data_IF_413744073669
#
_entry.id   IF_413744073669
#
_cell.length_a   1.000
_cell.length_b   1.000
_cell.length_c   1.000
_cell.angle_alpha   90.00
_cell.angle_beta   90.00
_cell.angle_gamma   90.00
#
_symmetry.space_group_name_H-M   'P 1'
#
loop_
_entity.id
_entity.type
_entity.pdbx_description
1 polymer ?
#
# COMPACT_ATOMS: atom_id res chain seq x y z
N UNK A 1 -5.86 -1.03 -15.27
CA UNK A 1 -5.62 -0.03 -14.23
C UNK A 1 -5.31 1.55 -14.71
N UNK A 2 -6.06 2.54 -14.85
CA UNK A 2 -5.47 3.82 -15.29
C UNK A 2 -4.44 4.14 -14.67
N UNK A 3 -3.57 5.38 -15.64
CA UNK A 3 -2.45 6.21 -15.19
C UNK A 3 -3.15 6.88 -13.98
N UNK A 4 -4.09 7.82 -14.10
CA UNK A 4 -5.26 8.57 -13.31
C UNK A 4 -5.41 7.86 -11.72
N UNK A 5 -5.48 6.90 -11.40
CA UNK A 5 -6.06 6.28 -10.09
C UNK A 5 -4.76 6.08 -9.43
N UNK A 6 -3.42 6.38 -10.26
CA UNK A 6 -1.70 6.03 -9.63
C UNK A 6 -1.77 7.13 -9.07
N UNK A 7 -2.06 8.23 -9.61
CA UNK A 7 -1.63 9.30 -9.89
C UNK A 7 -2.22 10.10 -8.32
N UNK A 8 -3.80 9.89 -8.29
CA UNK A 8 -4.55 10.15 -8.00
C UNK A 8 -4.13 9.56 -5.69
N UNK A 9 -3.57 8.06 -6.17
CA UNK A 9 -2.89 7.72 -4.58
C UNK A 9 -1.35 7.88 -4.33
N UNK A 10 -0.78 8.13 -4.95
CA UNK A 10 0.78 9.63 -5.41
C UNK A 10 -0.02 10.31 -4.31
N UNK A 11 -1.32 11.49 -5.04
CA UNK A 11 -1.40 12.26 -4.46
C UNK A 11 -2.03 12.34 -2.66
N UNK A 12 -2.80 11.48 -2.62
CA UNK A 12 -2.75 11.19 -1.20
C UNK A 12 -2.16 10.92 -0.57
N UNK A 13 -0.83 9.97 -0.97
CA UNK A 13 0.23 9.90 0.05
C UNK A 13 0.94 11.43 0.10
N UNK A 14 1.23 12.33 -0.50
CA UNK A 14 1.55 13.37 -0.57
C UNK A 14 1.07 14.23 0.30
N UNK A 15 -0.01 14.23 0.40
CA UNK A 15 -0.99 15.03 1.50
C UNK A 15 -1.11 14.54 2.61
N UNK A 16 -0.56 13.30 2.74
CA UNK A 16 -0.38 13.06 4.38
C UNK A 16 0.23 13.03 5.01
N UNK A 17 1.74 12.91 3.99
CA UNK A 17 3.11 12.95 5.14
C UNK A 17 3.73 14.49 4.83
N UNK A 18 2.96 15.54 3.76
CA UNK A 18 3.55 16.86 3.94
C UNK A 18 4.56 16.65 3.53
N UNK A 19 5.19 15.98 2.52
CA UNK A 19 6.30 15.68 1.76
C UNK A 19 6.40 16.20 0.43
N UNK A 20 7.51 15.93 -0.43
CA UNK A 20 7.93 16.20 -1.76
C UNK A 20 7.16 14.82 -2.58
N UNK A 21 6.66 15.58 -3.79
CA UNK A 21 6.12 14.85 -5.03
C UNK A 21 7.01 13.41 -4.97
N UNK A 22 8.15 13.46 -4.85
CA UNK A 22 9.25 12.76 -5.21
C UNK A 22 9.19 11.69 -3.54
N UNK A 23 8.96 12.14 -2.90
CA UNK A 23 9.44 11.25 -1.56
C UNK A 23 7.80 10.11 -1.41
N UNK A 24 6.73 11.13 -1.76
CA UNK A 24 5.37 10.02 -2.06
C UNK A 24 5.42 9.28 -3.24
N UNK A 25 5.88 9.34 -4.21
CA UNK A 25 5.91 8.29 -5.25
C UNK A 25 7.23 7.19 -4.82
N UNK A 26 8.11 7.71 -3.93
CA UNK A 26 9.05 6.48 -3.72
C UNK A 26 7.91 5.68 -2.94
N UNK A 27 7.85 5.82 -2.01
CA UNK A 27 6.55 5.24 -1.17
C UNK A 27 5.56 4.64 -1.67
N UNK A 28 5.11 5.30 -2.59
CA UNK A 28 4.12 4.14 -3.12
C UNK A 28 4.40 3.37 -4.12
N UNK A 29 5.75 3.50 -5.56
CA UNK A 29 6.43 2.76 -5.87
C UNK A 29 6.99 1.37 -5.11
N UNK A 30 7.24 1.81 -3.51
CA UNK A 30 7.85 0.52 -2.35
C UNK A 30 6.33 -0.57 -2.23
N UNK A 31 5.11 -0.21 -1.55
CA UNK A 31 4.00 -0.39 -1.81
C UNK A 31 3.38 -0.80 -2.81
N UNK A 32 3.48 -0.28 -3.94
CA UNK A 32 3.19 -1.17 -5.23
C UNK A 32 4.22 -2.70 -5.37
N UNK A 33 5.36 -2.48 -5.17
CA UNK A 33 6.39 -3.73 -5.13
C UNK A 33 6.01 -4.65 -4.62
N UNK A 34 5.67 -4.50 -3.02
CA UNK A 34 5.27 -5.33 -2.07
C UNK A 34 3.86 -5.65 -2.48
N UNK A 35 2.63 -4.83 -3.28
CA UNK A 35 1.03 -5.49 -3.59
C UNK A 35 1.83 -6.48 -4.80
N UNK A 36 2.50 -6.38 -5.56
CA UNK A 36 2.83 -6.74 -6.72
C UNK A 36 3.39 -8.51 -5.83
N UNK A 37 4.04 -8.27 -5.22
CA UNK A 37 4.44 -9.42 -4.93
C UNK A 37 3.59 -10.63 -3.79
N UNK A 38 2.55 -10.05 -3.48
CA UNK A 38 1.93 -10.83 -2.70
C UNK A 38 0.55 -11.27 -3.83
N UNK A 39 0.62 -10.69 -4.76
CA UNK A 39 -0.81 -10.18 -5.71
C UNK A 39 -0.17 -11.66 -6.57
N UNK A 40 0.76 -12.34 -7.10
CA UNK A 40 1.22 -13.17 -7.90
C UNK A 40 1.38 -14.27 -6.89
N UNK A 41 1.57 -14.27 -5.65
CA UNK A 41 2.18 -15.45 -5.19
C UNK A 41 0.88 -16.18 -4.36
N UNK A 42 -0.22 -15.05 -3.78
CA UNK A 42 -1.51 -15.83 -3.33
C UNK A 42 -2.50 -15.72 -4.46
N UNK A 43 -2.17 -15.33 -5.86
CA UNK A 43 -3.72 -15.11 -6.39
C UNK A 43 -4.35 -13.94 -5.78
N UNK A 44 -4.38 -12.89 -5.88
CA UNK A 44 -5.10 -11.77 -4.89
C UNK A 44 -4.66 -10.69 -6.42
N UNK A 45 -5.87 -10.15 -6.72
CA UNK A 45 -5.95 -9.00 -8.10
C UNK A 45 -5.18 -7.97 -7.11
N UNK A 46 -4.11 -7.62 -7.97
CA UNK A 46 -2.98 -6.62 -7.76
C UNK A 46 -3.63 -4.86 -6.93
N UNK A 47 -4.94 -4.82 -7.93
CA UNK A 47 -4.97 -3.89 -7.42
C UNK A 47 -6.14 -3.66 -5.89
N UNK A 48 -6.20 -4.67 -5.98
CA UNK A 48 -7.16 -4.89 -4.06
C UNK A 48 -6.34 -4.92 -3.40
N UNK A 49 -4.67 -5.73 -3.44
CA UNK A 49 -3.45 -5.62 -2.61
C UNK A 49 -3.15 -4.07 -2.68
N UNK A 50 -2.76 -3.20 -3.34
CA UNK A 50 -2.46 -1.99 -3.63
C UNK A 50 -3.17 -1.64 -2.98
N UNK A 51 -4.61 -1.21 -3.18
CA UNK A 51 -5.43 -0.52 -2.61
C UNK A 51 -5.57 -0.52 -0.80
N UNK A 52 -5.69 -1.78 -0.56
CA UNK A 52 -5.30 -2.53 0.89
C UNK A 52 -4.45 -1.73 1.39
N UNK A 53 -2.70 -1.99 0.82
CA UNK A 53 -1.58 -1.30 1.38
C UNK A 53 -2.11 0.26 1.55
N UNK A 54 -1.95 0.86 0.90
CA UNK A 54 -1.97 2.32 0.69
C UNK A 54 -3.22 2.89 1.49
N UNK A 55 -4.15 2.14 2.16
CA UNK A 55 -5.21 2.36 2.93
C UNK A 55 -4.33 2.48 4.52
N UNK A 56 -4.00 0.91 4.66
CA UNK A 56 -3.03 0.42 5.59
C UNK A 56 -2.04 1.74 6.41
N UNK A 57 -1.33 1.88 5.47
CA UNK A 57 -0.25 3.06 5.15
C UNK A 57 -0.83 4.14 5.97
N UNK A 58 -2.31 4.89 5.30
CA UNK A 58 -2.49 5.87 5.87
C UNK A 58 -2.92 6.34 6.91
N UNK A 59 -4.20 4.85 7.25
CA UNK A 59 -4.32 4.97 8.47
C UNK A 59 -3.16 5.38 9.78
N UNK A 60 -2.45 4.14 9.90
CA UNK A 60 -1.16 4.06 10.45
C UNK A 60 -0.29 5.14 10.58
N UNK A 61 -0.23 6.18 9.76
CA UNK A 61 0.67 7.38 9.47
C UNK A 61 0.36 8.24 10.04
N UNK A 62 -1.33 8.38 9.71
CA UNK A 62 -2.52 9.37 10.87
C UNK A 62 -2.33 9.18 12.12
N UNK A 63 -2.11 8.11 12.73
CA UNK A 63 -1.79 7.75 13.91
C UNK A 63 -0.26 8.18 14.89
N UNK A 64 0.69 7.94 14.11
CA UNK A 64 1.70 7.45 14.27
C UNK A 64 2.81 8.75 13.83
N UNK A 65 2.15 9.27 12.73
CA UNK A 65 3.05 10.09 11.48
C UNK A 65 4.88 9.92 11.21
N UNK A 66 4.96 8.42 11.64
CA UNK A 66 5.92 7.07 10.99
C UNK A 66 6.04 6.86 9.71
N UNK A 67 6.89 7.23 8.65
CA UNK A 67 6.37 6.76 7.15
C UNK A 67 7.04 4.95 7.44
N UNK A 68 7.90 4.32 8.41
CA UNK A 68 8.14 3.48 8.66
C UNK A 68 7.40 2.55 9.30
N UNK A 69 6.35 2.87 10.54
CA UNK A 69 5.38 2.09 11.09
C UNK A 69 4.75 1.86 10.35
N UNK A 70 4.13 3.22 9.26
CA UNK A 70 2.92 2.92 8.01
C UNK A 70 3.29 1.77 7.21
N UNK A 71 4.69 1.77 6.66
CA UNK A 71 4.96 1.23 5.92
C UNK A 71 4.37 -1.04 6.28
N UNK A 72 4.92 -1.11 7.80
CA UNK A 72 5.09 -2.12 8.26
C UNK A 72 3.75 -2.42 8.27
N UNK A 73 2.69 -1.23 8.89
CA UNK A 73 1.23 -1.65 8.37
C UNK A 73 0.67 -1.95 7.48
N UNK A 74 1.36 -1.30 6.18
CA UNK A 74 0.50 -2.07 4.43
C UNK A 74 1.33 -3.64 4.86
N UNK A 75 2.17 -3.53 4.94
CA UNK A 75 3.27 -4.96 4.89
C UNK A 75 2.35 -6.00 5.74
N UNK A 76 2.10 -6.02 6.60
CA UNK A 76 1.16 -6.53 7.45
C UNK A 76 -0.43 -7.18 6.94
N UNK A 77 -0.77 -5.75 6.62
CA UNK A 77 -2.55 -5.89 6.14
C UNK A 77 -1.91 -6.84 4.42
N UNK A 78 -1.32 -6.88 4.27
CA UNK A 78 -0.94 -7.77 2.66
C UNK A 78 -0.45 -9.32 2.94
N UNK A 79 0.06 -9.41 3.93
CA UNK A 79 0.30 -11.10 4.91
C UNK A 79 -0.72 -11.40 5.50
N UNK A 80 -1.87 -10.25 5.92
CA UNK A 80 -3.29 -10.82 6.60
C UNK A 80 -3.97 -11.25 4.97
N UNK A 81 -4.10 -10.52 4.19
CA UNK A 81 -4.79 -11.00 2.67
C UNK A 81 -4.32 -12.22 2.26
N UNK A 82 -3.14 -12.22 2.33
CA UNK A 82 -2.41 -14.14 2.00
C UNK A 82 -2.96 -15.25 2.85
N UNK A 83 -2.73 -14.68 4.10
CA UNK A 83 -2.99 -15.83 5.31
C UNK A 83 -4.53 -16.44 4.86
N UNK A 84 -5.40 -15.51 4.56
CA UNK A 84 -7.44 -15.10 4.48
C UNK A 84 -7.13 -15.72 3.15
N UNK A 85 -6.48 -15.80 2.46
CA UNK A 85 -6.43 -16.42 1.16
C UNK A 85 -6.06 -17.50 1.09
N UNK A 86 -5.48 -18.08 2.04
CA UNK A 86 -4.78 -19.80 1.98
C UNK A 86 -6.09 -20.30 3.03
N UNK A 87 -6.75 -20.06 3.33
CA UNK A 87 -7.79 -20.19 4.76
C UNK A 87 -9.00 -20.36 4.42
N UNK A 88 -8.95 -20.05 3.07
CA UNK A 88 -10.27 -20.25 2.23
C UNK A 88 -10.04 -21.07 1.55
N UNK A 89 -9.26 -22.18 1.15
CA UNK A 89 -9.10 -23.60 0.57
C UNK A 89 -9.18 -24.35 1.62
#
# INVERSE_FOLDING_TARGET
MTKARFDAQVLQIAALVGGSLSSARFLFQDLSCEAAFYASRYRIAFCKALDSAVEAFACEYLQSSDTALAHNAACARLEAMAILRKSVR
#
